data_IF_781495151791
#
_entry.id   IF_781495151791
#
_cell.length_a   1.000
_cell.length_b   1.000
_cell.length_c   1.000
_cell.angle_alpha   90.00
_cell.angle_beta   90.00
_cell.angle_gamma   90.00
#
_symmetry.space_group_name_H-M   'P 1'
#
loop_
_entity.id
_entity.type
_entity.pdbx_description
1 polymer ?
#
# COMPACT_ATOMS: atom_id res chain seq x y z
N UNK A 1 -3.54 27.21 11.78
CA UNK A 1 -2.15 26.39 12.14
C UNK A 1 -2.25 25.78 10.73
N UNK A 2 -1.43 26.14 9.79
CA UNK A 2 -0.91 24.62 8.63
C UNK A 2 0.21 24.18 8.88
N UNK A 3 -0.15 23.09 9.65
CA UNK A 3 0.86 22.08 9.98
C UNK A 3 0.69 21.01 7.93
N UNK A 4 1.46 21.81 7.44
CA UNK A 4 1.70 21.18 6.28
C UNK A 4 2.96 20.45 6.08
N UNK A 5 3.13 19.43 6.77
CA UNK A 5 4.12 18.83 6.88
C UNK A 5 4.28 16.93 6.29
N UNK A 6 4.51 17.59 4.64
CA UNK A 6 4.54 17.34 3.62
C UNK A 6 5.36 15.74 3.97
N UNK A 7 6.47 15.78 4.81
CA UNK A 7 7.10 14.57 5.17
C UNK A 7 6.59 13.65 5.81
N UNK A 8 5.34 13.52 6.18
CA UNK A 8 4.80 12.38 7.14
C UNK A 8 4.20 11.54 5.86
N UNK A 9 4.56 10.40 6.17
CA UNK A 9 4.09 9.14 5.08
C UNK A 9 2.92 9.14 5.26
N UNK A 10 1.86 8.16 4.28
CA UNK A 10 0.56 7.78 4.76
C UNK A 10 0.44 6.86 5.38
N UNK A 11 -0.47 7.03 6.45
CA UNK A 11 -0.73 5.79 6.91
C UNK A 11 -1.38 4.68 6.86
N UNK A 12 -0.31 3.57 7.31
CA UNK A 12 -0.48 1.72 7.44
C UNK A 12 -1.06 1.51 7.97
N UNK A 13 -1.32 1.90 9.24
CA UNK A 13 -1.66 0.46 10.57
C UNK A 13 -2.99 1.32 11.55
N UNK A 14 -4.25 1.12 12.11
CA UNK A 14 -4.72 1.31 12.74
C UNK A 14 -4.25 2.79 13.94
N UNK A 15 -3.12 2.74 14.51
CA UNK A 15 -2.08 3.51 15.47
C UNK A 15 -2.04 4.89 14.85
N UNK A 16 -1.71 4.81 13.24
CA UNK A 16 -1.41 6.14 12.56
C UNK A 16 -2.27 6.91 12.35
N UNK A 17 -3.59 6.15 11.67
CA UNK A 17 -4.58 7.02 11.76
C UNK A 17 -5.29 7.40 12.44
N UNK A 18 -4.92 6.67 14.03
CA UNK A 18 -5.16 7.15 15.21
C UNK A 18 -4.58 8.51 15.69
N UNK A 19 -3.39 8.35 15.60
CA UNK A 19 -2.37 9.46 15.43
C UNK A 19 -2.20 10.68 14.99
N UNK A 20 -3.10 10.54 13.45
CA UNK A 20 -3.52 11.82 12.49
C UNK A 20 -4.77 12.28 13.23
N UNK A 21 -5.76 11.64 14.60
CA UNK A 21 -6.93 12.19 14.72
C UNK A 21 -7.91 11.79 13.57
N UNK A 22 -7.46 10.79 12.93
CA UNK A 22 -9.04 10.49 11.67
C UNK A 22 -9.90 9.46 12.35
N UNK A 23 -11.14 9.85 12.55
CA UNK A 23 -12.32 9.08 13.12
C UNK A 23 -12.25 8.01 12.12
N UNK A 24 -12.36 8.22 10.74
CA UNK A 24 -12.60 7.61 9.47
C UNK A 24 -12.09 8.07 8.47
N UNK A 25 -11.72 6.78 7.63
CA UNK A 25 -10.88 7.04 6.19
C UNK A 25 -11.85 7.61 4.80
N UNK A 26 -11.15 8.06 4.47
CA UNK A 26 -12.06 8.22 3.05
C UNK A 26 -11.69 7.25 1.99
N UNK A 27 -10.47 6.82 1.38
CA UNK A 27 -9.76 5.74 0.67
C UNK A 27 -8.74 5.40 1.39
N UNK A 28 -8.89 3.66 1.24
CA UNK A 28 -8.05 2.24 1.42
C UNK A 28 -7.57 2.16 0.40
N UNK A 29 -6.51 2.27 -0.20
CA UNK A 29 -5.52 1.58 -0.65
C UNK A 29 -4.79 0.33 -0.51
N UNK A 30 -4.82 -0.93 -0.93
CA UNK A 30 -4.22 -2.42 -1.34
C UNK A 30 -3.37 -2.12 -2.06
N UNK A 31 -1.98 -2.30 -2.01
CA UNK A 31 -0.96 -2.53 -3.37
C UNK A 31 0.04 -4.24 -2.93
N UNK A 32 0.17 -4.70 -3.89
CA UNK A 32 0.93 -5.76 -3.89
C UNK A 32 2.76 -5.25 -3.58
N UNK A 33 3.03 -4.26 -3.86
CA UNK A 33 4.06 -3.94 -3.56
C UNK A 33 4.15 -3.44 -1.97
N UNK A 34 5.46 -3.17 -1.93
CA UNK A 34 5.69 -2.56 -0.44
C UNK A 34 5.41 -0.56 -1.04
N UNK A 35 4.84 -0.33 0.80
CA UNK A 35 4.55 1.25 0.51
C UNK A 35 6.24 1.74 0.42
N UNK A 36 6.34 2.39 -1.08
CA UNK A 36 7.26 3.28 -1.04
C UNK A 36 6.42 4.78 -1.64
N UNK A 37 7.08 5.91 -0.61
CA UNK A 37 6.40 7.08 -0.91
C UNK A 37 7.33 7.71 -2.27
N UNK A 38 7.09 7.52 -3.42
CA UNK A 38 7.76 7.70 -4.66
C UNK A 38 7.15 8.33 -6.05
N UNK A 39 7.53 9.08 -6.87
CA UNK A 39 6.46 9.35 -7.49
C UNK A 39 6.62 8.08 -9.21
N UNK A 40 7.58 7.22 -8.71
CA UNK A 40 8.23 6.00 -9.62
C UNK A 40 7.37 5.30 -9.52
N UNK A 41 6.18 5.18 -8.30
CA UNK A 41 4.90 3.82 -7.05
C UNK A 41 3.38 4.74 -7.93
N UNK A 42 2.98 3.95 -8.68
CA UNK A 42 1.98 4.23 -9.14
C UNK A 42 0.77 4.53 -8.26
N UNK A 43 1.10 3.41 -6.94
CA UNK A 43 0.15 3.91 -5.51
C UNK A 43 0.40 4.57 -4.88
N UNK A 44 1.68 4.81 -5.24
CA UNK A 44 2.18 6.51 -4.38
C UNK A 44 1.33 7.59 -4.91
N UNK A 45 1.32 7.74 -5.79
CA UNK A 45 1.09 8.77 -7.25
C UNK A 45 -0.59 9.51 -6.50
N UNK A 46 -1.28 8.19 -6.98
CA UNK A 46 -2.69 8.03 -6.90
C UNK A 46 -3.14 8.63 -5.39
N UNK A 47 -2.51 7.76 -4.03
CA UNK A 47 -2.54 8.01 -2.79
C UNK A 47 -2.38 9.91 -2.41
N UNK A 48 -1.36 10.28 -3.31
CA UNK A 48 -1.25 11.60 -2.54
C UNK A 48 -1.51 12.39 -3.29
N UNK A 49 -1.92 12.15 -4.59
CA UNK A 49 -3.16 13.23 -5.59
C UNK A 49 -4.66 12.99 -5.10
N UNK A 50 -5.00 11.97 -4.04
CA UNK A 50 -6.07 12.29 -3.08
C UNK A 50 -6.04 12.47 -2.28
N UNK A 51 -5.16 12.85 -1.58
CA UNK A 51 -4.55 13.62 -0.09
C UNK A 51 -4.84 14.60 -0.49
N UNK A 52 -4.19 14.93 -1.45
CA UNK A 52 -3.90 16.98 -1.66
C UNK A 52 -4.84 17.40 -1.99
N UNK A 53 -6.35 16.43 -2.77
CA UNK A 53 -7.78 17.07 -2.49
C UNK A 53 -8.29 16.87 -1.58
N UNK A 54 -7.33 16.97 -0.42
CA UNK A 54 -8.20 16.65 1.37
C UNK A 54 -8.81 15.51 1.58
N UNK A 55 -8.60 14.54 0.62
CA UNK A 55 -9.01 13.06 1.58
C UNK A 55 -8.19 12.33 2.19
N UNK A 56 -9.19 11.68 3.33
CA UNK A 56 -7.67 10.76 4.24
C UNK A 56 -7.81 9.95 3.52
N UNK A 57 -6.77 9.13 3.02
CA UNK A 57 -6.02 8.15 2.49
C UNK A 57 -5.49 7.30 3.45
N UNK A 58 -5.07 6.06 3.63
CA UNK A 58 -4.08 5.27 3.97
C UNK A 58 -4.08 3.93 3.25
N UNK A 59 -2.89 3.47 3.16
CA UNK A 59 -1.96 2.39 2.09
C UNK A 59 -1.57 1.06 3.04
N UNK A 60 -2.28 -0.04 2.60
CA UNK A 60 -2.22 -1.19 2.99
C UNK A 60 -1.39 -1.92 2.29
N UNK A 61 0.20 -1.93 2.14
CA UNK A 61 1.24 -2.74 1.36
C UNK A 61 1.63 -4.18 1.43
N UNK A 62 1.61 -4.74 0.56
CA UNK A 62 1.51 -6.59 0.54
C UNK A 62 0.64 -6.74 1.56
N UNK A 63 -0.81 -7.14 1.83
CA UNK A 63 -1.52 -7.19 2.68
C UNK A 63 -1.71 -9.25 2.77
N UNK A 64 -1.70 -9.44 3.89
CA UNK A 64 -1.84 -11.11 4.03
C UNK A 64 -2.63 -11.50 4.04
N UNK A 65 -2.99 -12.59 2.79
CA UNK A 65 -4.26 -13.25 2.39
C UNK A 65 -4.69 -14.27 3.24
N UNK A 66 -3.49 -15.24 3.24
CA UNK A 66 -3.31 -16.60 3.88
C UNK A 66 -3.54 -16.85 5.38
N UNK A 67 -3.98 -15.68 6.38
CA UNK A 67 -4.26 -15.32 7.73
C UNK A 67 -5.46 -15.03 7.72
N UNK A 68 -6.17 -15.06 9.06
CA UNK A 68 -7.17 -14.38 9.47
C UNK A 68 -7.84 -12.90 9.03
N UNK A 69 -7.10 -12.38 7.40
CA UNK A 69 -7.70 -11.26 7.12
C UNK A 69 -7.54 -9.98 7.84
N UNK A 70 -6.38 -10.11 8.73
CA UNK A 70 -6.69 -8.92 9.54
C UNK A 70 -6.30 -7.81 9.08
N UNK A 71 -5.03 -7.58 7.90
CA UNK A 71 -4.77 -6.30 6.95
C UNK A 71 -6.33 -5.60 6.21
N UNK A 72 -7.06 -6.86 5.53
CA UNK A 72 -8.06 -6.41 4.91
C UNK A 72 -9.19 -5.81 6.01
N UNK A 73 -9.01 -5.77 7.25
CA UNK A 73 -10.42 -5.58 8.34
C UNK A 73 -9.53 -4.30 8.91
N UNK A 74 -8.29 -4.38 9.48
CA UNK A 74 -7.88 -3.42 10.67
C UNK A 74 -8.14 -2.01 10.12
N UNK A 75 -8.41 -1.69 9.68
CA UNK A 75 -8.56 -0.22 8.61
C UNK A 75 -10.18 0.25 8.77
N UNK A 76 -10.99 -0.84 8.68
CA UNK A 76 -12.74 -0.78 8.37
C UNK A 76 -12.87 -0.24 7.02
N UNK A 77 -14.10 -0.12 6.93
CA UNK A 77 -14.71 0.52 6.07
C UNK A 77 -14.64 2.33 5.53
N UNK A 78 -14.03 2.52 4.49
CA UNK A 78 -13.67 3.57 3.49
C UNK A 78 -15.23 4.24 3.59
N UNK A 79 -15.37 5.94 4.06
CA UNK A 79 -16.76 6.58 3.67
C UNK A 79 -16.92 6.67 1.63
N UNK A 80 -15.94 6.34 1.43
CA UNK A 80 -15.59 6.21 -0.04
C UNK A 80 -15.87 5.51 -1.02
N UNK A 81 -14.00 4.51 -1.22
CA UNK A 81 -14.06 3.21 -1.72
C UNK A 81 -12.73 2.93 -1.48
N UNK A 82 -12.63 1.13 -1.92
CA UNK A 82 -11.44 0.62 -1.64
C UNK A 82 -10.98 0.97 -2.83
N UNK A 83 -9.21 1.11 -3.12
CA UNK A 83 -8.68 1.09 -4.41
C UNK A 83 -7.57 -0.07 -4.48
N UNK A 84 -7.38 -0.93 -5.21
CA UNK A 84 -6.80 -2.22 -4.82
C UNK A 84 -5.90 -2.49 -6.63
N UNK A 85 -4.49 -2.76 -6.65
CA UNK A 85 -3.52 -2.70 -7.22
C UNK A 85 -2.56 -3.67 -6.95
N UNK A 86 -1.74 -4.70 -7.78
CA UNK A 86 -1.19 -5.75 -7.61
C UNK A 86 0.61 -4.85 -7.53
N UNK A 87 0.70 -3.73 -7.88
CA UNK A 87 1.87 -3.14 -7.94
C UNK A 87 2.48 -2.59 -8.99
N UNK A 88 3.67 -1.71 -9.17
CA UNK A 88 4.00 -1.60 -10.46
C UNK A 88 4.96 -2.87 -11.62
N UNK A 89 4.39 -3.77 -11.03
CA UNK A 89 5.64 -4.97 -12.11
C UNK A 89 4.28 -6.19 -11.96
N UNK A 90 4.34 -6.46 -12.73
CA UNK A 90 3.52 -7.78 -12.80
C UNK A 90 4.06 -9.15 -12.05
N UNK A 91 3.05 -9.88 -11.70
CA UNK A 91 3.48 -11.28 -10.86
C UNK A 91 4.27 -12.23 -11.70
N UNK A 92 4.32 -12.32 -13.39
CA UNK A 92 5.04 -13.14 -14.39
C UNK A 92 6.08 -12.84 -14.02
N UNK A 93 6.25 -11.28 -14.18
CA UNK A 93 7.98 -10.61 -14.50
C UNK A 93 8.90 -10.99 -13.02
N UNK A 94 8.21 -10.69 -12.12
CA UNK A 94 8.79 -11.26 -10.59
C UNK A 94 9.59 -12.40 -10.22
N UNK A 95 7.89 -13.53 -10.59
CA UNK A 95 8.40 -15.02 -10.46
C UNK A 95 9.26 -15.30 -11.80
N UNK A 96 9.34 -14.79 -12.65
CA UNK A 96 9.93 -15.77 -13.97
C UNK A 96 11.34 -15.02 -14.69
N UNK A 97 12.26 -15.40 -14.95
CA UNK A 97 12.89 -14.55 -15.88
C UNK A 97 12.71 -14.44 -16.81
N UNK A 98 13.06 -13.63 -17.90
CA UNK A 98 12.75 -13.77 -19.00
C UNK A 98 12.66 -14.90 -20.31
N UNK A 99 13.46 -15.74 -19.21
CA UNK A 99 13.81 -17.33 -19.71
C UNK A 99 12.70 -18.82 -19.10
N UNK A 100 11.54 -18.11 -18.51
CA UNK A 100 10.99 -18.92 -17.29
C UNK A 100 11.20 -19.82 -16.43
N UNK A 101 12.32 -19.49 -15.94
CA UNK A 101 12.74 -19.51 -15.01
C UNK A 101 12.32 -18.63 -13.67
N UNK A 102 12.31 -19.69 -12.30
CA UNK A 102 11.48 -19.15 -11.40
C UNK A 102 12.90 -18.22 -10.67
N UNK A 103 12.43 -17.07 -10.23
CA UNK A 103 13.53 -15.99 -9.63
C UNK A 103 13.47 -16.53 -8.34
N UNK A 104 14.48 -16.65 -7.60
CA UNK A 104 14.46 -16.53 -6.14
C UNK A 104 14.06 -15.09 -5.31
N UNK A 105 14.78 -13.98 -5.59
CA UNK A 105 14.87 -13.23 -5.08
C UNK A 105 13.81 -11.92 -5.67
N UNK A 106 12.62 -11.20 -4.56
CA UNK A 106 11.97 -10.23 -4.71
C UNK A 106 12.42 -9.07 -4.49
N UNK A 107 12.94 -7.81 -5.54
CA UNK A 107 13.78 -6.64 -5.51
C UNK A 107 12.59 -5.41 -4.66
N UNK A 108 11.43 -6.41 -4.13
CA UNK A 108 10.44 -5.10 -3.48
C UNK A 108 9.48 -5.19 -2.49
N UNK A 109 10.54 -6.76 -2.20
CA UNK A 109 10.04 -7.17 -0.59
C UNK A 109 11.18 -6.97 0.47
N UNK A 110 11.11 -6.03 1.68
CA UNK A 110 11.73 -5.68 2.74
C UNK A 110 12.74 -7.16 3.06
N UNK A 111 13.73 -7.61 2.78
CA UNK A 111 15.03 -8.67 3.12
C UNK A 111 15.09 -9.36 1.55
N UNK A 112 14.11 -9.09 0.32
CA UNK A 112 14.45 -9.87 -0.46
C UNK A 112 13.60 -11.44 -0.89
N UNK A 113 13.16 -11.30 0.83
CA UNK A 113 12.27 -12.82 0.61
C UNK A 113 11.35 -13.13 -0.35
N UNK A 114 11.00 -14.33 -0.86
CA UNK A 114 10.12 -14.16 -2.03
C UNK A 114 8.53 -14.69 -1.06
N UNK A 115 7.53 -15.02 -1.63
CA UNK A 115 6.48 -15.89 -1.10
C UNK A 115 5.49 -14.24 -0.35
N UNK A 116 5.56 -13.41 -0.42
CA UNK A 116 4.58 -12.07 0.28
C UNK A 116 3.79 -11.59 -0.74
N UNK A 117 3.53 -12.15 -1.99
CA UNK A 117 3.06 -11.79 -3.12
C UNK A 117 1.40 -12.86 -3.49
N UNK A 118 0.53 -12.50 -3.17
CA UNK A 118 -0.66 -13.55 -3.64
C UNK A 118 -0.21 -14.09 -5.17
#
# INVERSE_FOLDING_TARGET
MENNSRDNWLPTSKKEVEALGWDELDVIIFSGDAYVDHPSFGAAVIARVLESEGLRVAVVPQPNWQDDLRDFRKLGTPRLFFGVTAGNMDSMVNHYTAARRLRSDDAYTPGGASGFRP
#
